data_IF_679940657728
#
_entry.id   IF_679940657728
#
_cell.length_a   1.000
_cell.length_b   1.000
_cell.length_c   1.000
_cell.angle_alpha   90.00
_cell.angle_beta   90.00
_cell.angle_gamma   90.00
#
_symmetry.space_group_name_H-M   'P 1'
#
loop_
_entity.id
_entity.type
_entity.pdbx_description
1 polymer ?
#
# COMPACT_ATOMS: atom_id res chain seq x y z
N UNK A 1 -15.65 -21.45 1.96
CA UNK A 1 -14.44 -20.76 1.99
C UNK A 1 -15.22 -19.60 2.74
N UNK A 2 -14.11 -18.75 3.88
CA UNK A 2 -14.47 -17.63 4.46
C UNK A 2 -14.29 -16.75 3.18
N UNK A 3 -15.32 -15.58 3.52
CA UNK A 3 -14.57 -14.13 3.25
C UNK A 3 -13.79 -13.75 3.77
N UNK A 4 -12.76 -12.94 2.76
CA UNK A 4 -11.62 -12.41 3.08
C UNK A 4 -12.34 -11.40 4.04
N UNK A 5 -11.33 -10.72 4.98
CA UNK A 5 -11.49 -10.10 6.03
C UNK A 5 -10.12 -8.72 6.28
N UNK A 6 -10.90 -7.83 5.35
CA UNK A 6 -9.53 -6.38 5.33
C UNK A 6 -9.82 -5.48 6.24
N UNK A 7 -9.09 -5.02 7.02
CA UNK A 7 -8.51 -3.98 8.32
C UNK A 7 -9.13 -2.72 7.85
N UNK A 8 -8.66 -2.86 6.29
CA UNK A 8 -9.31 -1.34 6.16
C UNK A 8 -9.54 -1.37 4.66
N UNK A 9 -10.52 -0.29 4.41
CA UNK A 9 -11.03 0.16 2.65
C UNK A 9 -9.44 0.04 1.93
N UNK A 10 -8.23 0.70 2.55
CA UNK A 10 -7.18 0.85 1.73
C UNK A 10 -6.80 -0.51 1.68
N UNK A 11 -6.79 -1.10 2.64
CA UNK A 11 -6.25 -3.09 2.12
C UNK A 11 -6.76 -3.32 1.31
N UNK A 12 -8.23 -3.35 1.13
CA UNK A 12 -9.04 -3.85 0.20
C UNK A 12 -8.59 -3.65 -1.11
N UNK A 13 -8.06 -2.41 -1.52
CA UNK A 13 -8.22 -1.51 -3.00
C UNK A 13 -6.83 -2.36 -3.26
N UNK A 14 -5.17 -2.12 -2.29
CA UNK A 14 -4.06 -2.94 -2.86
C UNK A 14 -4.47 -4.61 -2.90
N UNK A 15 -5.49 -5.12 -2.31
CA UNK A 15 -5.65 -6.55 -2.28
C UNK A 15 -6.17 -6.34 -4.07
N UNK A 16 -6.97 -6.06 -4.41
CA UNK A 16 -8.24 -6.21 -5.59
C UNK A 16 -6.48 -5.19 -6.60
N UNK A 17 -5.75 -4.28 -6.53
CA UNK A 17 -4.78 -3.95 -7.64
C UNK A 17 -3.38 -5.32 -7.60
N UNK A 18 -3.61 -6.01 -6.64
CA UNK A 18 -2.67 -7.18 -6.49
C UNK A 18 -3.65 -8.80 -7.65
N UNK A 19 -4.96 -8.69 -7.34
CA UNK A 19 -5.62 -9.71 -8.39
C UNK A 19 -5.57 -9.06 -9.76
N UNK A 20 -4.59 -9.46 -10.67
CA UNK A 20 -5.00 -9.11 -12.18
C UNK A 20 -6.49 -9.57 -12.91
N UNK A 21 -6.75 -9.14 -13.78
CA UNK A 21 -7.86 -9.84 -14.55
C UNK A 21 -7.38 -11.07 -15.45
N UNK A 22 -8.40 -12.40 -15.41
CA UNK A 22 -7.24 -12.78 -16.54
C UNK A 22 -6.71 -12.17 -17.88
N UNK A 23 -6.75 -11.48 -18.11
CA UNK A 23 -6.24 -10.91 -19.53
C UNK A 23 -5.25 -10.01 -19.02
N UNK A 24 -4.73 -9.95 -17.36
CA UNK A 24 -3.75 -9.33 -16.82
C UNK A 24 -3.42 -8.50 -16.98
N UNK A 25 -4.90 -7.26 -17.11
CA UNK A 25 -5.10 -5.84 -16.16
C UNK A 25 -5.35 -5.82 -14.91
N UNK A 26 -4.58 -4.64 -14.53
CA UNK A 26 -4.79 -4.61 -13.08
C UNK A 26 -5.63 -3.36 -12.81
N UNK A 27 -5.80 -2.60 -13.75
CA UNK A 27 -6.13 -1.60 -13.77
C UNK A 27 -8.38 -1.27 -13.14
N UNK A 28 -8.96 -1.44 -11.81
CA UNK A 28 -9.93 -1.68 -11.56
C UNK A 28 -10.44 -0.63 -10.95
N UNK A 29 -11.50 0.41 -11.94
CA UNK A 29 -12.20 1.63 -10.73
C UNK A 29 -13.80 1.14 -10.20
N UNK A 30 -13.53 0.22 -9.39
CA UNK A 30 -15.30 -0.43 -8.88
C UNK A 30 -16.44 0.71 -8.21
N UNK A 31 -17.59 0.33 -9.08
CA UNK A 31 -18.55 0.89 -7.81
C UNK A 31 -18.73 -0.05 -6.31
N UNK A 32 -18.76 1.02 -5.31
CA UNK A 32 -18.69 0.07 -4.01
C UNK A 32 -20.69 -0.04 -3.48
N UNK A 33 -20.36 -0.97 -3.04
CA UNK A 33 -21.99 -1.21 -2.19
C UNK A 33 -21.69 -1.86 -1.34
N UNK A 34 -22.54 -1.43 -0.32
CA UNK A 34 -23.16 -1.38 1.31
C UNK A 34 -23.80 -2.69 1.15
N UNK A 35 -23.51 -4.15 1.37
CA UNK A 35 -24.21 -5.19 1.50
C UNK A 35 -24.87 -5.82 3.09
N UNK A 36 -23.96 -5.24 4.05
CA UNK A 36 -24.41 -5.32 4.94
C UNK A 36 -23.65 -3.82 6.12
N UNK A 37 -24.96 -3.34 6.35
CA UNK A 37 -24.22 -1.92 6.53
C UNK A 37 -23.56 -1.86 8.07
N UNK A 38 -24.13 -3.16 9.05
CA UNK A 38 -24.19 -3.53 10.78
C UNK A 38 -22.51 -3.95 10.72
N UNK A 39 -21.93 -3.35 11.65
CA UNK A 39 -20.38 -4.71 11.88
C UNK A 39 -20.42 -5.91 12.21
N UNK A 40 -19.72 -6.58 11.31
CA UNK A 40 -18.57 -6.13 10.63
C UNK A 40 -19.31 -5.63 9.47
N UNK A 41 -19.09 -4.37 8.83
CA UNK A 41 -19.59 -4.02 7.65
C UNK A 41 -18.97 -5.15 6.39
N UNK A 42 -19.90 -5.35 4.95
CA UNK A 42 -19.30 -6.10 4.26
C UNK A 42 -20.09 -5.00 2.88
N UNK A 43 -19.04 -4.89 2.17
CA UNK A 43 -18.93 -3.94 0.72
C UNK A 43 -18.51 -5.23 -0.09
N UNK A 44 -19.48 -4.88 -0.92
CA UNK A 44 -19.04 -5.38 -2.85
C UNK A 44 -18.34 -4.43 -3.75
N UNK A 45 -16.96 -4.79 -3.98
CA UNK A 45 -16.91 -3.70 -5.40
C UNK A 45 -17.05 -4.56 -6.60
N UNK A 46 -17.55 -3.40 -7.44
CA UNK A 46 -17.70 -4.88 -8.86
C UNK A 46 -17.26 -3.67 -9.70
N UNK A 47 -16.95 -3.79 -11.04
CA UNK A 47 -16.09 -3.04 -12.42
C UNK A 47 -16.12 -3.64 -13.06
N UNK A 48 -16.12 -3.59 -14.49
CA UNK A 48 -15.29 -4.09 -15.74
C UNK A 48 -14.04 -3.62 -15.80
N UNK A 49 -13.60 -4.77 -16.00
CA UNK A 49 -11.87 -4.50 -16.74
C UNK A 49 -11.86 -3.66 -17.83
N UNK A 50 -11.23 -2.64 -17.89
CA UNK A 50 -11.23 -1.35 -18.80
C UNK A 50 -10.30 -1.89 -20.31
N UNK A 51 -9.77 -3.41 -19.85
CA UNK A 51 -9.45 -3.97 -21.54
C UNK A 51 -9.91 -4.91 -21.88
N UNK A 52 -10.43 -5.73 -21.65
CA UNK A 52 -11.35 -6.93 -21.87
C UNK A 52 -13.02 -7.05 -21.96
N UNK A 53 -13.56 -5.75 -20.64
CA UNK A 53 -14.66 -5.43 -20.76
C UNK A 53 -15.34 -6.63 -19.48
N UNK A 54 -14.24 -7.39 -19.09
CA UNK A 54 -15.28 -8.66 -18.28
C UNK A 54 -15.12 -7.81 -17.01
N UNK A 55 -16.24 -8.51 -15.74
CA UNK A 55 -17.10 -8.26 -14.64
C UNK A 55 -15.97 -8.98 -14.02
N UNK A 56 -15.16 -7.93 -12.84
CA UNK A 56 -14.66 -8.44 -11.82
C UNK A 56 -15.29 -7.66 -10.60
N UNK A 57 -15.57 -9.18 -9.71
CA UNK A 57 -16.32 -8.49 -7.88
C UNK A 57 -15.06 -8.75 -7.39
N UNK A 58 -15.41 -8.33 -6.17
CA UNK A 58 -14.71 -8.84 -4.92
C UNK A 58 -15.95 -8.22 -3.50
N UNK A 59 -15.82 -9.21 -2.58
CA UNK A 59 -16.56 -9.07 -1.35
C UNK A 59 -15.68 -8.95 -0.58
N UNK A 60 -15.69 -8.07 0.52
CA UNK A 60 -14.47 -7.96 1.88
C UNK A 60 -15.69 -7.57 3.23
N UNK A 61 -15.54 -8.69 4.13
CA UNK A 61 -15.53 -8.16 5.52
C UNK A 61 -14.80 -6.82 5.88
N UNK A 62 -15.36 -6.05 6.38
CA UNK A 62 -14.37 -4.85 6.82
C UNK A 62 -14.69 -5.06 8.23
N UNK A 63 -13.27 -4.96 9.14
CA UNK A 63 -12.98 -4.40 10.20
C UNK A 63 -13.74 -3.13 10.62
N UNK A 64 -14.04 -3.21 11.95
CA UNK A 64 -14.72 -1.90 12.58
C UNK A 64 -13.39 -0.97 12.67
N UNK A 65 -13.55 0.01 12.72
CA UNK A 65 -12.25 1.33 12.69
C UNK A 65 -12.27 1.18 14.04
N UNK A 66 -11.02 1.80 14.56
CA UNK A 66 -10.83 2.09 15.97
C UNK A 66 -11.63 3.15 16.20
N UNK A 67 -11.84 3.42 17.94
CA UNK A 67 -12.65 4.52 18.53
C UNK A 67 -11.81 5.93 18.16
N UNK A 68 -10.43 5.44 18.08
CA UNK A 68 -9.71 6.48 17.64
C UNK A 68 -8.78 6.25 16.12
N UNK A 69 -8.96 7.64 15.26
CA UNK A 69 -8.30 7.28 13.95
C UNK A 69 -6.84 7.35 14.45
N UNK A 70 -5.98 6.43 13.70
CA UNK A 70 -4.57 6.58 13.67
C UNK A 70 -4.19 7.57 12.95
N UNK A 71 -3.26 7.86 13.73
CA UNK A 71 -2.24 8.89 13.20
C UNK A 71 -1.53 8.67 11.74
N UNK A 72 -1.73 9.65 11.09
CA UNK A 72 -0.91 9.05 9.60
C UNK A 72 -1.50 8.65 8.95
N UNK A 73 -0.94 8.42 7.92
CA UNK A 73 -1.83 7.04 6.75
C UNK A 73 -1.61 5.64 6.88
N UNK A 74 -2.24 5.02 6.87
CA UNK A 74 -2.24 3.05 7.16
C UNK A 74 -3.06 2.20 6.23
N UNK A 75 -2.86 1.31 6.16
CA UNK A 75 -2.72 0.32 5.33
C UNK A 75 -3.90 -0.24 6.45
N UNK A 76 -3.23 -1.42 7.29
CA UNK A 76 -4.17 -2.07 8.31
C UNK A 76 -4.05 -1.68 9.70
N UNK A 77 -5.00 -1.42 10.60
CA UNK A 77 -5.29 -1.12 11.38
C UNK A 77 -4.88 -2.15 13.05
N UNK A 78 -4.33 -1.57 13.63
CA UNK A 78 -3.32 -2.31 14.89
C UNK A 78 -2.17 -3.08 14.25
N UNK A 79 -1.41 -4.02 15.11
CA UNK A 79 -0.33 -4.33 14.83
C UNK A 79 -0.47 -5.88 14.53
N UNK A 80 -1.66 -6.34 14.47
CA UNK A 80 -2.13 -7.70 13.70
C UNK A 80 -1.63 -7.86 11.93
N UNK A 81 -1.01 -8.77 11.54
CA UNK A 81 -0.40 -8.82 10.18
C UNK A 81 -1.71 -8.98 9.61
N UNK A 82 -1.64 -8.60 8.44
CA UNK A 82 -2.89 -9.14 7.14
C UNK A 82 -3.38 -10.66 6.81
N UNK A 83 -4.83 -10.91 6.75
CA UNK A 83 -5.09 -12.28 6.54
C UNK A 83 -5.52 -12.44 5.02
N UNK A 84 -5.27 -11.15 4.44
CA UNK A 84 -5.52 -11.28 2.87
C UNK A 84 -4.67 -10.93 1.84
N UNK A 85 -3.52 -10.27 2.34
CA UNK A 85 -2.19 -10.05 1.87
C UNK A 85 -1.19 -10.40 2.34
N UNK A 86 -0.11 -11.05 1.94
CA UNK A 86 1.14 -11.74 2.83
C UNK A 86 2.44 -10.96 2.67
N UNK A 87 3.16 -11.27 3.08
CA UNK A 87 4.23 -10.54 3.26
C UNK A 87 5.20 -9.60 2.10
N UNK A 88 5.22 -10.90 1.21
CA UNK A 88 5.86 -11.40 -0.06
C UNK A 88 4.97 -10.26 -1.03
N UNK A 89 3.75 -9.81 -1.24
CA UNK A 89 3.02 -8.93 -1.66
C UNK A 89 3.14 -8.18 -1.38
N UNK A 90 3.23 -7.27 0.46
CA UNK A 90 3.43 -5.76 0.62
C UNK A 90 4.88 -5.81 0.21
N UNK A 91 5.73 -6.63 0.01
CA UNK A 91 7.21 -6.54 -0.47
C UNK A 91 7.04 -6.31 -1.93
N UNK A 92 6.15 -6.45 -2.76
CA UNK A 92 6.27 -6.53 -4.01
C UNK A 92 5.06 -4.57 -4.20
N UNK A 93 4.21 -4.53 -3.55
CA UNK A 93 3.43 -3.51 -3.35
C UNK A 93 4.47 -2.07 -3.10
N UNK A 94 5.57 -2.27 -2.12
CA UNK A 94 5.92 -1.28 -1.58
C UNK A 94 7.58 -1.04 -2.89
N UNK A 95 7.81 -2.06 -3.85
CA UNK A 95 8.88 -2.32 -4.50
C UNK A 95 8.23 -1.80 -6.30
N UNK A 96 6.85 -1.87 -6.30
CA UNK A 96 6.11 -1.21 -7.82
C UNK A 96 5.96 0.36 -7.30
N UNK A 97 5.92 0.58 -6.10
CA UNK A 97 5.55 1.97 -5.70
C UNK A 97 7.05 2.99 -6.25
N UNK A 98 8.20 1.77 -5.67
CA UNK A 98 9.48 2.64 -5.53
C UNK A 98 9.29 2.67 -7.62
N UNK A 99 9.07 1.57 -8.05
CA UNK A 99 9.74 1.69 -9.46
C UNK A 99 9.02 3.58 -9.80
N UNK A 100 7.41 3.49 -9.59
CA UNK A 100 6.87 4.40 -9.83
C UNK A 100 7.98 5.92 -9.72
N UNK A 101 7.75 6.20 -8.45
CA UNK A 101 8.85 6.94 -8.25
C UNK A 101 10.02 7.40 -8.48
N UNK A 102 11.03 6.22 -8.96
CA UNK A 102 11.95 6.30 -9.92
C UNK A 102 11.98 6.72 -11.23
N UNK A 103 10.58 6.58 -12.06
CA UNK A 103 10.37 6.76 -13.05
C UNK A 103 10.19 8.36 -13.09
N UNK A 104 9.46 8.74 -12.05
CA UNK A 104 9.12 10.01 -11.97
C UNK A 104 10.13 10.90 -11.66
N UNK A 105 10.95 10.50 -10.91
CA UNK A 105 12.61 11.32 -10.71
C UNK A 105 13.73 11.34 -11.90
N UNK A 106 13.61 10.62 -12.64
CA UNK A 106 14.36 9.97 -14.07
C UNK A 106 13.80 10.93 -14.95
N UNK A 107 12.73 11.23 -15.25
CA UNK A 107 11.68 12.13 -16.03
C UNK A 107 12.77 13.50 -15.86
N UNK A 108 12.99 13.91 -14.64
CA UNK A 108 13.74 15.42 -14.73
C UNK A 108 12.27 16.59 -14.96
N UNK A 109 11.28 16.13 -14.77
CA UNK A 109 10.29 16.76 -14.69
C UNK A 109 9.75 17.73 -13.60
N UNK A 110 9.57 18.53 -13.12
CA UNK A 110 8.88 19.30 -11.88
C UNK A 110 7.52 18.86 -11.91
N UNK A 111 6.54 18.41 -11.08
CA UNK A 111 5.47 18.01 -10.52
C UNK A 111 4.65 19.23 -10.97
N UNK A 112 3.78 18.87 -11.58
CA UNK A 112 2.35 19.72 -11.73
C UNK A 112 1.89 19.58 -10.02
N UNK A 113 0.60 21.00 -9.93
CA UNK A 113 -0.22 20.41 -8.94
C UNK A 113 -1.08 19.16 -8.91
N UNK A 114 -1.58 19.19 -10.68
CA UNK A 114 -2.24 17.32 -10.38
C UNK A 114 -1.80 16.34 -10.16
N UNK A 115 -0.24 16.37 -10.47
CA UNK A 115 0.53 15.32 -10.14
C UNK A 115 1.26 14.98 -8.67
N UNK A 116 1.60 16.52 -7.70
CA UNK A 116 1.74 15.89 -6.33
C UNK A 116 0.52 15.16 -5.16
N UNK A 117 -0.41 15.06 -5.48
CA UNK A 117 -1.16 14.42 -4.76
C UNK A 117 -1.23 13.06 -5.18
N UNK A 118 -1.07 12.19 -6.37
CA UNK A 118 -1.12 11.07 -6.58
C UNK A 118 0.49 10.16 -6.68
N UNK A 119 1.31 11.56 -6.98
CA UNK A 119 2.58 10.78 -6.33
C UNK A 119 3.13 10.97 -4.34
N UNK A 120 2.68 12.02 -3.81
CA UNK A 120 2.34 12.05 -2.65
C UNK A 120 1.56 10.41 -1.97
N UNK A 121 0.95 9.99 -2.67
CA UNK A 121 -0.01 9.07 -2.22
C UNK A 121 0.93 7.67 -2.34
N UNK A 122 1.62 7.39 -3.45
CA UNK A 122 2.52 6.48 -4.07
C UNK A 122 3.66 6.63 -3.09
N UNK A 123 4.17 7.51 -2.18
CA UNK A 123 5.08 7.82 -1.10
C UNK A 123 4.94 7.25 -0.09
N UNK A 124 3.79 7.56 0.61
CA UNK A 124 2.88 6.97 1.70
C UNK A 124 2.66 5.57 1.10
N UNK A 125 2.25 5.04 0.12
CA UNK A 125 1.79 3.72 -0.18
C UNK A 125 3.05 2.63 0.05
N UNK A 126 3.98 3.44 -0.34
CA UNK A 126 5.18 2.52 -0.75
C UNK A 126 5.92 2.41 1.25
N UNK A 127 5.62 3.57 1.82
CA UNK A 127 6.42 3.75 3.43
C UNK A 127 5.55 2.41 4.34
N UNK A 128 3.99 2.76 3.56
CA UNK A 128 3.21 2.11 4.43
C UNK A 128 3.29 0.57 4.58
N UNK A 129 3.11 0.33 3.11
CA UNK A 129 3.72 -1.18 2.55
C UNK A 129 4.69 -2.05 3.61
N UNK A 130 5.79 -1.17 3.76
CA UNK A 130 6.95 -1.43 4.45
C UNK A 130 6.16 -1.79 6.04
N UNK A 131 5.78 -1.02 6.73
CA UNK A 131 5.10 -1.04 7.68
C UNK A 131 4.57 -2.54 8.19
N UNK A 132 3.22 -2.97 6.95
CA UNK A 132 2.78 -3.88 6.83
C UNK A 132 3.43 -5.25 7.26
N UNK A 133 4.44 -5.18 6.15
CA UNK A 133 5.87 -6.34 6.05
C UNK A 133 5.89 -6.35 7.84
N UNK A 134 6.27 -5.40 8.65
CA UNK A 134 6.92 -5.71 9.84
C UNK A 134 6.13 -6.21 10.70
N UNK A 135 4.68 -6.09 10.91
CA UNK A 135 3.60 -6.83 11.39
C UNK A 135 3.80 -8.41 11.09
N UNK A 136 4.44 -8.64 10.12
CA UNK A 136 4.76 -10.08 9.87
C UNK A 136 6.00 -10.88 10.91
N UNK A 137 6.82 -9.59 11.41
CA UNK A 137 7.72 -10.40 11.84
C UNK A 137 7.71 -10.58 13.58
N UNK A 138 8.03 -11.61 13.91
CA UNK A 138 7.49 -11.61 15.45
C UNK A 138 8.83 -11.10 15.94
N UNK A 139 8.59 -10.79 17.42
CA UNK A 139 9.65 -10.16 18.47
C UNK A 139 10.62 -11.23 18.57
N UNK A 140 11.90 -11.01 18.24
CA UNK A 140 13.15 -11.61 18.44
C UNK A 140 13.06 -12.46 17.34
N UNK A 141 12.54 -12.68 16.59
CA UNK A 141 13.03 -13.87 14.96
C UNK A 141 14.20 -13.03 14.20
N UNK A 142 14.92 -13.74 13.88
CA UNK A 142 16.20 -13.26 12.99
C UNK A 142 16.09 -13.41 11.75
N UNK A 143 14.57 -13.33 11.24
CA UNK A 143 14.26 -13.38 9.59
C UNK A 143 12.64 -13.13 9.64
N UNK A 144 12.06 -12.73 8.33
CA UNK A 144 10.32 -13.07 7.92
C UNK A 144 10.09 -14.36 8.07
N UNK A 145 9.27 -15.05 8.84
CA UNK A 145 9.11 -16.38 8.84
C UNK A 145 8.47 -17.29 7.66
N UNK A 146 8.90 -18.33 7.23
CA UNK A 146 8.28 -19.01 5.75
C UNK A 146 6.82 -18.80 5.64
N UNK A 147 6.13 -18.87 6.60
CA UNK A 147 4.79 -19.06 6.42
C UNK A 147 3.99 -17.61 6.74
N UNK A 148 5.04 -16.69 6.48
CA UNK A 148 4.07 -15.14 6.17
C UNK A 148 4.38 -14.98 5.17
N UNK A 149 4.57 -16.42 3.77
CA UNK A 149 4.32 -15.96 1.77
C UNK A 149 3.45 -17.46 1.84
N UNK A 150 2.53 -17.16 1.86
CA UNK A 150 1.55 -18.08 1.63
C UNK A 150 0.89 -18.34 0.40
N UNK A 151 1.02 -17.04 -0.12
CA UNK A 151 0.98 -16.84 -1.76
C UNK A 151 1.71 -17.49 -3.08
N UNK A 152 1.39 -17.72 -4.20
CA UNK A 152 2.30 -18.37 -4.83
C UNK A 152 3.25 -16.71 -5.58
N UNK A 153 2.86 -15.56 -5.32
CA UNK A 153 3.43 -14.89 -5.56
C UNK A 153 4.61 -14.13 -4.57
N UNK A 154 3.68 -14.29 -3.14
CA UNK A 154 4.94 -14.07 -1.84
C UNK A 154 6.01 -15.51 -1.91
N UNK A 155 5.59 -16.21 -1.98
CA UNK A 155 6.89 -17.10 -2.29
C UNK A 155 8.04 -17.00 -3.17
N UNK A 156 7.13 -16.47 -4.13
CA UNK A 156 8.40 -16.10 -5.87
C UNK A 156 8.96 -14.81 -5.04
N UNK A 157 8.61 -14.03 -4.42
CA UNK A 157 9.16 -12.87 -3.55
C UNK A 157 10.30 -13.06 -2.58
N UNK A 158 9.78 -13.90 -1.97
CA UNK A 158 10.84 -14.64 -0.71
C UNK A 158 11.87 -15.32 -1.34
N UNK A 159 11.60 -15.82 -2.98
CA UNK A 159 12.87 -16.56 -3.04
C UNK A 159 14.01 -15.57 -3.74
N UNK A 160 13.82 -14.30 -4.07
CA UNK A 160 14.86 -12.93 -4.35
C UNK A 160 14.85 -12.11 -3.37
N UNK A 161 13.91 -12.13 -2.01
CA UNK A 161 14.46 -10.57 -1.30
C UNK A 161 15.34 -10.86 -0.65
N UNK A 162 16.53 -11.98 -0.56
CA UNK A 162 17.83 -11.65 -0.06
C UNK A 162 17.98 -10.84 1.18
N UNK A 163 18.67 -9.85 1.30
CA UNK A 163 18.94 -9.30 2.98
C UNK A 163 17.68 -8.33 3.30
N UNK A 164 16.01 -8.18 2.54
CA UNK A 164 15.27 -7.62 3.39
C UNK A 164 14.52 -8.55 3.71
N UNK A 165 14.70 -9.87 4.36
CA UNK A 165 13.75 -10.64 4.87
C UNK A 165 14.73 -10.50 6.28
N UNK A 166 15.57 -9.75 6.22
CA UNK A 166 16.52 -9.42 7.63
C UNK A 166 15.67 -8.10 9.02
N UNK A 167 15.41 -8.45 9.73
CA UNK A 167 15.09 -6.89 10.62
C UNK A 167 15.59 -5.87 10.83
N UNK A 168 16.67 -6.07 11.18
CA UNK A 168 17.95 -4.42 10.70
C UNK A 168 17.37 -4.05 9.16
N UNK A 169 17.54 -4.55 8.34
CA UNK A 169 17.16 -3.92 6.57
C UNK A 169 16.57 -3.96 6.56
N UNK A 170 15.06 -4.81 6.87
CA UNK A 170 13.77 -4.18 7.20
C UNK A 170 13.27 -2.56 8.02
N UNK A 171 14.02 -2.60 8.81
CA UNK A 171 13.92 -1.44 9.70
C UNK A 171 14.67 0.11 8.97
N UNK A 172 15.83 -0.36 8.46
CA UNK A 172 16.50 0.29 7.81
C UNK A 172 15.77 0.65 6.47
N UNK A 173 14.71 0.06 5.82
CA UNK A 173 14.20 -0.22 4.48
C UNK A 173 13.12 1.06 4.46
N UNK A 174 12.13 0.82 6.07
CA UNK A 174 11.53 1.44 6.87
C UNK A 174 11.80 2.95 7.11
N UNK A 175 13.18 3.13 7.76
CA UNK A 175 13.31 4.32 7.67
C UNK A 175 13.50 5.33 6.93
N UNK A 176 14.22 4.24 6.05
CA UNK A 176 14.55 5.48 4.56
C UNK A 176 13.15 6.16 3.80
N UNK A 177 12.09 4.99 3.58
CA UNK A 177 11.04 5.68 2.98
C UNK A 177 9.77 6.25 3.93
N UNK A 178 9.78 6.64 4.91
CA UNK A 178 9.42 7.21 6.00
C UNK A 178 10.24 8.62 5.90
N UNK A 179 11.72 8.76 5.82
CA UNK A 179 12.39 9.79 5.42
C UNK A 179 12.18 10.45 3.62
N UNK A 180 11.58 9.72 3.19
CA UNK A 180 11.50 10.12 1.85
C UNK A 180 9.30 10.73 1.73
N UNK A 181 9.14 10.18 2.45
CA UNK A 181 7.57 11.15 2.65
C UNK A 181 8.17 12.46 3.18
N UNK A 182 8.62 12.67 4.53
CA UNK A 182 9.00 13.86 4.94
C UNK A 182 9.47 14.88 4.28
N UNK A 183 10.95 14.54 3.41
CA UNK A 183 10.88 15.01 2.44
C UNK A 183 10.56 15.48 0.93
N UNK A 184 9.57 15.02 0.43
CA UNK A 184 8.46 15.12 -0.47
C UNK A 184 7.39 15.62 0.00
N UNK A 185 6.68 15.93 1.62
CA UNK A 185 6.19 16.85 2.17
C UNK A 185 6.79 18.15 2.14
N UNK A 186 7.87 17.91 2.64
CA UNK A 186 8.18 19.30 3.40
C UNK A 186 8.90 20.11 2.06
N UNK A 187 9.19 19.36 0.73
CA UNK A 187 9.31 20.28 -0.26
C UNK A 187 8.00 20.66 -1.03
N UNK A 188 6.85 20.35 -1.31
CA UNK A 188 5.68 20.35 -1.82
C UNK A 188 4.88 21.23 -0.70
N UNK A 189 4.97 21.55 0.56
CA UNK A 189 4.57 21.94 1.38
C UNK A 189 2.98 21.66 2.17
N UNK A 190 3.58 20.30 1.88
CA UNK A 190 2.01 19.51 2.23
C UNK A 190 2.42 19.66 4.15
N UNK A 191 1.69 20.46 4.64
CA UNK A 191 1.61 20.42 6.06
C UNK A 191 0.27 19.66 6.82
N UNK A 192 0.28 18.32 7.65
CA UNK A 192 -0.41 17.92 7.91
C UNK A 192 -1.86 18.95 8.98
N UNK A 193 -1.44 19.84 9.22
CA UNK A 193 -2.46 21.01 9.29
C UNK A 193 -2.94 21.72 8.01
N UNK A 194 -4.26 21.46 7.41
CA UNK A 194 -4.95 22.05 6.65
C UNK A 194 -5.49 23.46 7.55
N UNK A 195 -4.68 24.35 7.18
CA UNK A 195 -4.88 25.32 6.69
C UNK A 195 -3.99 26.70 5.42
N UNK A 196 -3.94 27.15 4.31
CA UNK A 196 -4.27 27.85 3.75
C UNK A 196 -2.90 27.82 2.61
N UNK A 197 -2.86 27.68 1.59
CA UNK A 197 -2.08 27.88 0.30
C UNK A 197 -0.67 27.43 0.37
N UNK A 198 -0.01 26.68 -0.91
CA UNK A 198 0.99 26.44 -0.70
C UNK A 198 2.12 27.60 -1.19
N UNK A 199 3.26 27.49 -0.44
CA UNK A 199 4.35 28.55 -1.03
C UNK A 199 5.03 27.79 -2.55
N UNK A 200 5.27 28.43 -3.68
CA UNK A 200 6.13 27.56 -4.58
C UNK A 200 7.38 27.71 -4.49
N UNK A 201 7.93 26.35 -4.42
CA UNK A 201 9.86 26.19 -4.81
C UNK A 201 9.93 24.85 -4.80
N UNK A 202 10.92 25.00 -6.15
CA UNK A 202 11.67 23.66 -6.47
C UNK A 202 12.40 22.80 -5.75
N UNK A 203 12.42 21.81 -5.62
CA UNK A 203 13.76 20.99 -5.49
C UNK A 203 13.65 19.19 -5.79
N UNK A 204 14.44 18.63 -5.93
CA UNK A 204 14.77 17.01 -6.50
C UNK A 204 14.29 16.56 -5.24
N UNK A 205 13.51 14.99 -5.34
CA UNK A 205 13.60 13.79 -4.50
C UNK A 205 14.21 13.26 -4.70
N UNK A 206 15.35 12.49 -3.56
CA UNK A 206 16.25 11.65 -4.03
C UNK A 206 15.59 10.10 -2.84
N UNK A 207 15.19 9.40 -3.94
CA UNK A 207 14.79 8.10 -4.20
C UNK A 207 15.77 6.66 -4.04
N UNK A 208 16.75 6.87 -3.76
CA UNK A 208 18.06 5.79 -3.41
C UNK A 208 18.01 5.17 -2.18
#
# INVERSE_FOLDING_TARGET
MSMPRARTRSEAHVYMDLVPCPCGENEFAPDVDVLDPEPPRVLRYVGDCPRCGRSREFVFELAEPPAVAPDGFVLGYGDQPSTIIDAGQWLLVAEMCRRVLEQVAESGESLTGVQIPAVHETVLLAAAAVDEIGKFLPAGAAELPADAFWTEQGRSVRAVAGPLLDPEELAAARARRWAAVAEFEALYGIDDDDDESPPATRGDVSFR
#
